data_IF_688117057285
#
_entry.id   IF_688117057285
#
_cell.length_a   1.000
_cell.length_b   1.000
_cell.length_c   1.000
_cell.angle_alpha   90.00
_cell.angle_beta   90.00
_cell.angle_gamma   90.00
#
_symmetry.space_group_name_H-M   'P 1'
#
loop_
_entity.id
_entity.type
_entity.pdbx_description
1 polymer ?
#
# COMPACT_ATOMS: atom_id res chain seq x y z
N UNK A 1 -15.24 2.03 23.84
CA UNK A 1 -14.64 3.10 22.71
C UNK A 1 -13.35 2.90 22.27
N UNK A 2 -12.64 2.52 24.34
CA UNK A 2 -11.18 2.26 24.41
C UNK A 2 -10.77 1.24 23.21
N UNK A 3 -10.47 0.34 22.89
CA UNK A 3 -10.13 -0.23 22.57
C UNK A 3 -10.04 -0.08 20.61
N UNK A 4 -11.17 0.23 20.32
CA UNK A 4 -11.07 0.62 18.87
C UNK A 4 -10.38 2.18 18.83
N UNK A 5 -10.01 3.03 19.93
CA UNK A 5 -9.56 4.22 19.25
C UNK A 5 -7.96 3.47 19.51
N UNK A 6 -7.57 2.94 20.30
CA UNK A 6 -6.12 2.34 20.29
C UNK A 6 -5.67 1.57 18.82
N UNK A 7 -6.33 0.59 18.65
CA UNK A 7 -6.24 0.36 17.15
C UNK A 7 -5.83 1.29 16.12
N UNK A 8 -7.16 2.30 16.07
CA UNK A 8 -6.76 3.06 14.99
C UNK A 8 -5.88 4.35 15.09
N UNK A 9 -5.90 3.97 16.69
CA UNK A 9 -4.45 5.52 16.51
C UNK A 9 -3.45 4.77 16.29
N UNK A 10 -2.94 3.14 16.25
CA UNK A 10 -1.54 2.47 16.11
C UNK A 10 -1.63 2.51 14.42
N UNK A 11 -2.81 2.27 13.77
CA UNK A 11 -2.59 2.12 12.61
C UNK A 11 -2.64 3.67 11.71
N UNK A 12 -2.68 4.81 12.55
CA UNK A 12 -2.18 6.19 12.06
C UNK A 12 -0.93 6.65 12.40
N UNK A 13 -0.32 5.69 13.09
CA UNK A 13 0.98 5.85 13.70
C UNK A 13 2.16 5.30 12.59
N UNK A 14 1.38 3.80 11.97
CA UNK A 14 1.85 3.04 11.15
C UNK A 14 1.80 3.59 9.73
N UNK A 15 1.02 4.64 9.30
CA UNK A 15 0.69 5.32 8.16
C UNK A 15 1.64 6.22 7.96
N UNK A 16 1.79 7.01 9.23
CA UNK A 16 2.88 7.93 9.13
C UNK A 16 3.97 7.75 9.15
N UNK A 17 4.58 6.05 9.95
CA UNK A 17 5.64 5.56 9.73
C UNK A 17 6.20 5.01 8.37
N UNK A 18 5.31 4.43 7.65
CA UNK A 18 5.65 3.93 6.12
C UNK A 18 5.56 4.78 5.22
N UNK A 19 4.90 6.27 5.24
CA UNK A 19 5.63 7.42 4.75
C UNK A 19 6.44 8.16 5.02
N UNK A 20 7.32 7.91 6.60
CA UNK A 20 7.97 8.61 7.23
C UNK A 20 9.09 9.48 5.72
N UNK A 21 9.96 8.03 5.35
CA UNK A 21 11.35 7.93 4.47
C UNK A 21 11.16 9.29 3.18
N UNK A 22 9.69 8.85 2.43
CA UNK A 22 9.48 9.48 1.62
C UNK A 22 9.26 11.18 1.41
N UNK A 23 8.66 11.37 2.93
CA UNK A 23 8.24 12.95 3.39
C UNK A 23 9.62 13.49 3.94
N UNK A 24 10.36 12.79 4.34
CA UNK A 24 11.42 13.10 5.03
C UNK A 24 12.88 13.28 4.12
N UNK A 25 12.81 12.57 3.25
CA UNK A 25 13.77 12.27 2.35
C UNK A 25 14.75 13.51 1.96
N UNK A 26 14.48 14.49 1.09
CA UNK A 26 15.14 15.84 1.08
C UNK A 26 16.26 16.00 2.20
N UNK A 27 15.10 16.21 3.46
CA UNK A 27 16.49 16.72 4.37
C UNK A 27 17.42 15.52 4.78
N UNK A 28 16.76 14.17 4.54
CA UNK A 28 17.90 12.53 5.36
C UNK A 28 18.92 13.11 3.93
N UNK A 29 18.99 13.23 2.47
CA UNK A 29 19.56 13.44 1.40
C UNK A 29 20.68 14.37 1.94
N UNK A 30 20.05 15.19 2.38
CA UNK A 30 21.36 16.79 2.31
C UNK A 30 22.01 16.54 3.91
N UNK A 31 21.85 15.65 5.15
CA UNK A 31 22.17 15.63 6.56
C UNK A 31 23.14 14.30 5.85
N UNK A 32 22.77 12.75 5.38
CA UNK A 32 23.94 12.06 5.01
C UNK A 32 24.40 12.24 3.59
N UNK A 33 24.32 12.94 2.83
CA UNK A 33 24.94 13.15 1.71
C UNK A 33 24.40 11.92 0.90
N UNK A 34 23.30 11.77 0.95
CA UNK A 34 22.95 10.39 -0.16
C UNK A 34 22.59 10.92 -1.24
N UNK A 35 23.00 10.29 -2.84
CA UNK A 35 22.69 9.73 -3.96
C UNK A 35 20.90 9.46 -3.95
N UNK A 36 20.65 9.72 -4.98
CA UNK A 36 18.85 8.90 -5.41
C UNK A 36 19.21 7.48 -5.24
N UNK A 37 20.73 6.68 -5.78
CA UNK A 37 20.60 5.15 -5.45
C UNK A 37 20.43 4.66 -4.40
N UNK A 38 21.32 5.61 -2.93
CA UNK A 38 21.69 5.41 -1.65
C UNK A 38 19.98 5.69 -1.21
N UNK A 39 19.21 6.81 -1.70
CA UNK A 39 17.96 6.85 -1.28
C UNK A 39 17.30 5.78 -1.52
N UNK A 40 17.10 5.47 -2.62
CA UNK A 40 16.72 4.27 -3.40
C UNK A 40 16.41 2.71 -2.45
N UNK A 41 18.08 2.34 -2.22
CA UNK A 41 18.06 1.74 -1.31
C UNK A 41 17.49 1.63 0.19
N UNK A 42 17.16 2.79 0.77
CA UNK A 42 16.66 2.69 1.78
C UNK A 42 15.64 2.71 2.43
N UNK A 43 14.38 2.90 0.61
CA UNK A 43 13.14 3.03 0.38
C UNK A 43 13.02 1.56 0.23
N UNK A 44 13.56 0.52 -0.36
CA UNK A 44 14.11 -0.79 -0.69
C UNK A 44 14.12 -1.45 0.85
N UNK A 45 14.74 -1.05 1.26
CA UNK A 45 15.09 -1.37 3.43
C UNK A 45 13.53 -1.76 3.84
N UNK A 46 12.75 -0.09 3.71
CA UNK A 46 11.97 -0.32 4.62
C UNK A 46 10.62 -1.17 4.14
N UNK A 47 10.40 -1.26 2.67
CA UNK A 47 9.60 -2.19 2.05
C UNK A 47 9.38 -3.51 2.10
N UNK A 48 11.01 -3.88 1.70
CA UNK A 48 11.41 -5.43 2.26
C UNK A 48 11.46 -5.48 3.88
N UNK A 49 11.36 -4.60 4.65
CA UNK A 49 11.64 -5.22 5.70
C UNK A 49 9.99 -5.49 5.66
N UNK A 50 9.43 -4.41 5.52
CA UNK A 50 7.67 -4.67 6.21
C UNK A 50 7.41 -5.39 5.24
N UNK A 51 7.48 -6.37 4.40
CA UNK A 51 7.45 -7.52 3.83
C UNK A 51 7.97 -8.86 4.69
N UNK A 52 9.27 -8.63 5.44
CA UNK A 52 9.41 -9.88 6.09
C UNK A 52 8.89 -9.99 7.46
N UNK A 53 8.54 -8.51 8.30
CA UNK A 53 7.57 -8.85 8.91
C UNK A 53 6.25 -9.06 9.15
N UNK A 54 5.54 -8.78 7.68
CA UNK A 54 4.23 -9.02 7.43
C UNK A 54 3.85 -10.66 7.76
N UNK A 55 5.08 -11.43 7.67
CA UNK A 55 5.24 -12.97 7.37
C UNK A 55 5.59 -13.24 9.05
N UNK A 56 5.97 -12.83 9.73
CA UNK A 56 6.33 -12.98 10.74
C UNK A 56 5.54 -13.28 12.14
N UNK A 57 3.96 -12.83 12.19
CA UNK A 57 3.02 -12.82 12.67
C UNK A 57 2.39 -13.42 13.85
N UNK A 58 2.33 -13.32 14.83
CA UNK A 58 2.45 -14.81 15.37
C UNK A 58 0.98 -14.27 16.93
N UNK A 59 0.46 -15.34 17.42
CA UNK A 59 -0.17 -15.33 18.45
C UNK A 59 0.32 -15.17 19.72
N UNK A 60 -0.22 -14.66 20.88
CA UNK A 60 -1.23 -13.76 20.80
C UNK A 60 -0.77 -12.25 20.14
N UNK A 61 -1.76 -11.99 18.95
CA UNK A 61 -1.43 -10.31 18.22
C UNK A 61 -1.39 -9.21 18.90
N UNK A 62 -1.86 -8.75 20.41
CA UNK A 62 -1.36 -7.60 21.32
C UNK A 62 -0.25 -7.16 21.75
N UNK A 63 0.60 -8.98 21.87
CA UNK A 63 1.86 -8.58 22.21
C UNK A 63 2.69 -8.46 20.87
N UNK A 64 2.20 -9.23 20.23
CA UNK A 64 2.95 -9.36 18.27
C UNK A 64 3.26 -7.77 18.12
N UNK A 65 1.95 -7.45 18.04
CA UNK A 65 1.52 -5.81 17.77
C UNK A 65 2.43 -4.60 18.90
N UNK A 66 2.74 -5.12 20.35
CA UNK A 66 3.49 -4.37 20.92
C UNK A 66 5.07 -4.94 20.84
N UNK A 67 5.40 -5.78 20.68
CA UNK A 67 7.14 -5.88 19.96
C UNK A 67 7.12 -5.50 18.84
N UNK A 68 5.94 -5.50 17.79
CA UNK A 68 6.43 -4.95 16.66
C UNK A 68 6.30 -3.20 16.75
N UNK A 69 6.02 -2.77 17.54
CA UNK A 69 5.71 -1.47 17.45
C UNK A 69 7.62 -0.93 18.43
N UNK A 70 7.48 -2.07 19.47
CA UNK A 70 9.05 -1.57 20.16
C UNK A 70 10.11 -1.56 19.09
N UNK A 71 9.71 -2.33 18.51
CA UNK A 71 11.09 -2.95 17.56
C UNK A 71 11.26 -1.51 16.27
N UNK A 72 10.06 -1.04 15.87
CA UNK A 72 9.46 -0.09 15.12
C UNK A 72 10.63 1.11 16.03
N UNK A 73 10.33 1.42 17.63
CA UNK A 73 10.77 2.56 18.38
C UNK A 73 12.25 2.06 18.52
N UNK A 74 12.50 1.52 18.68
CA UNK A 74 14.15 1.03 19.06
C UNK A 74 15.04 1.35 17.50
N UNK A 75 14.17 0.93 16.18
CA UNK A 75 15.04 1.07 15.26
C UNK A 75 14.90 2.68 15.01
N UNK A 76 14.39 3.23 15.06
CA UNK A 76 14.45 4.88 15.06
C UNK A 76 15.37 5.11 15.87
N UNK A 77 15.22 5.18 17.08
CA UNK A 77 16.14 5.42 18.54
C UNK A 77 17.28 5.12 18.04
N UNK A 78 17.47 4.23 17.50
CA UNK A 78 18.92 3.66 16.71
C UNK A 78 19.29 4.45 15.85
N UNK A 79 18.45 5.19 14.76
CA UNK A 79 19.07 6.25 13.95
C UNK A 79 19.30 7.01 14.16
N UNK A 80 18.52 7.95 15.16
CA UNK A 80 18.98 9.20 16.17
C UNK A 80 20.36 9.32 16.89
N UNK A 81 20.72 8.07 17.18
CA UNK A 81 21.58 7.81 18.06
C UNK A 81 23.15 7.01 17.07
N UNK A 82 23.08 6.37 16.04
CA UNK A 82 23.97 5.61 15.60
C UNK A 82 24.39 6.93 13.84
N UNK A 83 23.80 7.60 13.66
CA UNK A 83 23.61 8.21 12.20
C UNK A 83 23.96 7.75 11.50
N UNK A 84 24.80 7.82 10.22
CA UNK A 84 24.73 7.51 8.71
C UNK A 84 25.31 6.01 8.87
N UNK A 85 26.14 5.22 9.69
CA UNK A 85 26.67 3.91 9.66
C UNK A 85 25.99 2.86 9.68
N UNK A 86 24.74 2.72 10.27
CA UNK A 86 23.83 1.47 10.14
C UNK A 86 22.49 1.73 9.69
N UNK A 87 22.38 2.76 8.66
CA UNK A 87 21.03 3.30 7.88
C UNK A 87 20.17 1.90 7.50
N UNK A 88 20.85 1.30 6.17
CA UNK A 88 20.02 0.36 5.81
C UNK A 88 19.38 -0.52 6.62
N UNK A 89 20.43 -1.02 7.43
CA UNK A 89 19.87 -1.86 8.24
C UNK A 89 19.13 -1.61 9.64
N UNK A 90 19.17 -0.68 10.26
CA UNK A 90 17.63 0.64 10.68
C UNK A 90 16.60 0.91 10.20
N UNK A 91 16.83 0.68 9.09
CA UNK A 91 15.43 1.15 7.93
C UNK A 91 14.76 -0.20 7.78
N UNK A 92 15.65 -1.39 7.65
CA UNK A 92 15.14 -2.78 7.88
C UNK A 92 14.38 -3.11 8.86
N UNK A 93 14.93 -2.97 9.62
CA UNK A 93 14.32 -3.31 10.85
C UNK A 93 12.83 -2.32 11.35
N UNK A 94 12.96 -1.13 11.24
CA UNK A 94 11.98 -0.50 11.46
C UNK A 94 10.87 -0.57 10.20
N UNK A 95 11.18 -1.07 8.94
CA UNK A 95 9.76 -1.75 8.15
C UNK A 95 9.85 -2.75 8.59
N UNK A 96 10.13 -4.04 9.33
CA UNK A 96 10.27 -5.22 9.35
C UNK A 96 8.72 -4.73 10.89
N UNK A 97 9.21 -3.56 11.76
CA UNK A 97 8.31 -3.48 12.90
C UNK A 97 7.16 -2.99 12.15
N UNK A 98 6.92 -2.16 11.06
CA UNK A 98 5.63 -1.48 10.95
C UNK A 98 5.14 -2.23 9.87
N UNK A 99 5.36 -3.56 9.17
CA UNK A 99 4.97 -4.23 8.75
C UNK A 99 4.18 -5.75 9.38
N UNK A 100 5.07 -5.76 10.67
CA UNK A 100 4.45 -6.50 11.54
C UNK A 100 3.38 -6.09 12.64
N UNK A 101 3.41 -4.73 12.60
CA UNK A 101 2.40 -3.97 13.27
C UNK A 101 0.85 -4.01 12.32
N UNK A 102 1.62 -3.65 11.28
CA UNK A 102 -0.19 -3.44 10.25
C UNK A 102 -0.71 -4.97 10.15
N UNK A 103 -0.37 -5.78 9.66
CA UNK A 103 -0.36 -7.35 9.81
C UNK A 103 -1.34 -7.67 10.97
N UNK A 104 -0.27 -7.42 12.30
CA UNK A 104 -1.00 -7.84 13.52
C UNK A 104 -2.31 -7.28 13.73
N UNK A 105 -2.31 -5.85 13.68
CA UNK A 105 -3.60 -4.82 13.78
C UNK A 105 -4.42 -5.15 13.10
N UNK A 106 -4.44 -5.70 11.36
CA UNK A 106 -5.28 -6.10 11.02
C UNK A 106 -6.12 -7.61 11.52
N UNK A 107 -5.51 -8.26 11.44
CA UNK A 107 -5.63 -9.40 12.17
C UNK A 107 -6.61 -9.36 13.68
N UNK A 108 -5.98 -8.71 14.43
CA UNK A 108 -6.51 -8.65 15.54
C UNK A 108 -8.01 -7.70 15.52
N UNK A 109 -7.71 -6.80 14.55
CA UNK A 109 -9.18 -6.28 13.91
C UNK A 109 -10.28 -7.26 13.73
N UNK A 110 -9.68 -7.81 12.70
CA UNK A 110 -10.72 -9.18 12.01
C UNK A 110 -11.14 -10.40 13.07
N UNK A 111 -10.67 -10.55 14.15
CA UNK A 111 -10.65 -11.26 14.87
C UNK A 111 -11.73 -10.75 15.98
N UNK A 112 -11.13 -9.37 16.38
CA UNK A 112 -12.29 -8.59 17.13
C UNK A 112 -13.19 -8.17 17.22
N UNK A 113 -13.72 -8.23 15.74
CA UNK A 113 -15.01 -7.48 15.06
C UNK A 113 -15.49 -8.53 14.03
N UNK A 114 -15.76 -9.77 14.11
CA UNK A 114 -15.59 -10.74 13.18
C UNK A 114 -17.36 -10.26 12.56
N UNK A 115 -18.68 -10.06 13.11
CA UNK A 115 -19.72 -9.34 12.77
C UNK A 115 -19.40 -8.62 11.49
N UNK A 116 -18.43 -7.62 12.11
CA UNK A 116 -18.66 -5.81 10.63
C UNK A 116 -17.13 -6.00 10.51
N UNK A 117 -16.24 -7.30 10.72
CA UNK A 117 -14.99 -7.30 10.01
C UNK A 117 -14.48 -6.17 8.65
N UNK A 118 -15.32 -6.77 7.47
CA UNK A 118 -14.87 -5.81 6.68
C UNK A 118 -15.12 -4.37 7.32
N UNK A 119 -16.21 -3.74 7.63
CA UNK A 119 -16.18 -2.30 7.83
C UNK A 119 -15.27 -2.14 9.02
N UNK A 120 -15.12 -2.87 9.88
CA UNK A 120 -14.25 -2.53 10.48
C UNK A 120 -12.51 -2.38 10.34
N UNK A 121 -11.86 -3.18 9.23
CA UNK A 121 -10.55 -3.29 8.18
C UNK A 121 -11.22 -2.01 7.60
N UNK A 122 -11.75 -1.70 6.61
CA UNK A 122 -11.75 -0.27 5.59
C UNK A 122 -12.02 0.49 6.30
N UNK A 123 -12.06 0.89 7.80
CA UNK A 123 -11.93 1.80 8.90
C UNK A 123 -10.45 1.95 9.25
N UNK A 124 -9.84 0.84 9.62
CA UNK A 124 -8.16 0.79 9.68
C UNK A 124 -7.73 1.28 8.21
N UNK A 125 -7.67 0.84 7.62
CA UNK A 125 -6.94 0.98 6.42
C UNK A 125 -7.16 2.96 6.21
N UNK A 126 -8.57 3.30 6.62
CA UNK A 126 -8.76 4.78 6.86
C UNK A 126 -7.68 5.59 7.42
N UNK A 127 -7.94 4.88 8.51
CA UNK A 127 -6.64 5.53 9.98
C UNK A 127 -5.25 4.94 9.12
N UNK A 128 -4.94 4.62 8.72
CA UNK A 128 -3.95 4.04 7.93
C UNK A 128 -3.72 5.40 6.90
N UNK A 129 -4.39 5.77 5.76
CA UNK A 129 -4.11 6.54 4.67
C UNK A 129 -4.43 8.37 5.30
N UNK A 130 -5.37 8.08 6.34
CA UNK A 130 -4.87 9.59 7.26
C UNK A 130 -3.46 9.69 7.82
N UNK A 131 -3.14 8.79 8.20
CA UNK A 131 -1.38 8.84 8.63
C UNK A 131 -0.75 9.17 7.25
N UNK A 132 -0.92 8.65 6.68
CA UNK A 132 0.21 8.93 5.54
C UNK A 132 -0.33 10.34 4.62
N UNK A 133 -1.30 10.74 4.88
CA UNK A 133 -1.88 11.68 4.50
C UNK A 133 -1.33 13.20 5.10
N UNK A 134 -1.17 12.88 6.42
CA UNK A 134 -0.44 14.12 7.17
C UNK A 134 0.68 14.51 7.21
N UNK A 135 1.48 12.86 7.48
CA UNK A 135 2.95 12.55 7.52
C UNK A 135 4.18 13.62 6.63
N UNK A 136 3.48 14.41 5.76
CA UNK A 136 4.44 14.88 4.34
C UNK A 136 4.11 16.70 5.50
N UNK A 137 3.40 16.94 5.76
CA UNK A 137 3.35 18.33 7.15
C UNK A 137 4.29 17.47 8.02
N UNK A 138 3.05 16.90 9.03
CA UNK A 138 4.03 16.63 10.40
C UNK A 138 5.74 16.14 10.42
N UNK A 139 6.29 15.57 9.31
CA UNK A 139 7.76 15.42 9.23
C UNK A 139 8.46 16.77 8.44
N UNK A 140 7.70 17.45 8.06
CA UNK A 140 8.64 18.83 7.46
C UNK A 140 8.39 19.57 8.91
N UNK A 141 7.68 19.80 9.77
CA UNK A 141 6.97 20.66 10.27
C UNK A 141 8.67 20.12 11.90
N UNK A 142 8.32 18.56 12.30
CA UNK A 142 9.16 18.21 12.76
C UNK A 142 10.90 18.30 12.95
N UNK A 143 11.27 18.24 11.35
CA UNK A 143 12.33 18.34 10.74
C UNK A 143 12.92 20.10 10.94
N UNK A 144 11.80 20.91 10.47
CA UNK A 144 12.03 22.62 10.59
C UNK A 144 12.28 22.90 12.25
N UNK A 145 12.12 22.42 13.40
CA UNK A 145 11.90 22.45 14.58
C UNK A 145 13.04 21.58 15.40
N UNK A 146 13.08 20.52 15.21
CA UNK A 146 14.05 19.56 15.79
C UNK A 146 15.05 18.85 14.98
N UNK A 147 15.18 19.26 13.35
CA UNK A 147 16.26 18.75 12.98
C UNK A 147 15.55 17.18 12.78
N UNK A 148 16.48 16.68 12.03
CA UNK A 148 16.64 14.73 11.44
C UNK A 148 16.44 14.20 12.99
N UNK A 149 17.52 14.15 13.55
CA UNK A 149 17.33 13.55 15.14
C UNK A 149 15.97 13.91 15.98
N UNK A 150 15.46 14.82 15.95
CA UNK A 150 14.19 15.27 16.41
C UNK A 150 13.47 14.27 15.87
N UNK A 151 13.50 14.30 14.58
CA UNK A 151 12.20 13.55 13.86
C UNK A 151 12.09 12.05 14.22
N UNK A 152 13.23 11.69 14.56
CA UNK A 152 13.55 9.91 14.34
C UNK A 152 13.24 9.81 16.23
N UNK A 153 13.54 10.69 17.41
CA UNK A 153 12.70 10.59 18.86
C UNK A 153 11.51 11.02 18.65
N UNK A 154 10.73 11.76 17.92
CA UNK A 154 9.31 12.09 18.08
C UNK A 154 8.61 10.57 17.40
N UNK A 155 9.38 10.17 16.43
CA UNK A 155 8.70 8.41 16.04
C UNK A 155 8.80 7.69 17.13
N UNK A 156 9.99 7.65 17.62
CA UNK A 156 10.48 6.13 18.18
C UNK A 156 9.58 6.82 19.67
N UNK A 157 9.47 7.77 20.32
CA UNK A 157 8.21 7.83 21.19
C UNK A 157 7.12 7.85 20.75
N UNK A 158 6.88 7.92 19.79
CA UNK A 158 4.95 7.16 19.26
C UNK A 158 4.88 6.25 19.01
N UNK A 159 5.90 5.42 18.94
CA UNK A 159 5.88 4.05 18.34
C UNK A 159 6.17 3.30 19.68
N UNK A 160 7.00 3.55 20.64
CA UNK A 160 6.83 3.50 22.19
C UNK A 160 5.04 3.67 22.93
N UNK A 161 4.84 4.72 22.88
CA UNK A 161 3.34 4.87 23.54
C UNK A 161 2.90 3.90 22.69
N UNK A 162 2.51 3.60 21.29
CA UNK A 162 1.97 2.80 20.65
C UNK A 162 1.80 1.23 20.96
N UNK A 163 3.59 0.68 21.18
CA UNK A 163 3.65 -0.23 22.31
C UNK A 163 3.05 -0.55 23.39
N UNK A 164 3.19 0.43 24.06
CA UNK A 164 2.52 0.08 25.49
C UNK A 164 0.78 0.09 25.52
N UNK A 165 0.48 0.93 24.70
CA UNK A 165 -0.85 1.01 24.21
C UNK A 165 -1.48 -0.12 23.93
N UNK A 166 -0.95 -0.76 23.20
CA UNK A 166 -0.80 -2.43 22.12
C UNK A 166 -1.04 -3.54 23.39
N UNK A 167 -0.71 -3.12 24.83
CA UNK A 167 -0.16 -4.74 25.46
C UNK A 167 -2.10 -4.39 26.54
N UNK A 168 -2.43 -3.04 26.01
CA UNK A 168 -3.64 -3.11 26.98
C UNK A 168 -4.89 -3.24 26.56
N UNK A 169 -4.42 -3.61 24.51
CA UNK A 169 -5.55 -4.48 23.52
C UNK A 169 -5.41 -5.57 24.13
N UNK A 170 -6.31 -6.61 24.76
CA UNK A 170 -6.21 -7.82 25.01
C UNK A 170 -6.97 -8.69 24.55
N UNK A 171 -5.87 -10.05 23.29
CA UNK A 171 -7.17 -10.52 22.87
C UNK A 171 -8.24 -11.08 24.09
N UNK A 172 -9.38 -10.71 23.28
CA UNK A 172 -10.64 -11.58 23.81
C UNK A 172 -10.28 -12.75 22.79
N UNK A 173 -9.83 -14.11 24.03
CA UNK A 173 -10.21 -15.47 23.91
C UNK A 173 -11.65 -15.24 23.94
N UNK A 174 -11.47 -15.30 22.09
CA UNK A 174 -13.05 -16.70 22.19
C UNK A 174 -12.71 -17.76 21.98
N UNK A 175 -12.94 -18.52 23.39
CA UNK A 175 -12.56 -20.17 23.51
C UNK A 175 -14.13 -20.65 22.57
N UNK A 176 -13.79 -20.66 21.72
CA UNK A 176 -14.39 -21.18 20.56
C UNK A 176 -13.42 -22.29 19.43
N UNK A 177 -13.84 -23.34 19.44
CA UNK A 177 -12.66 -23.98 18.36
C UNK A 177 -12.53 -23.71 17.05
N UNK A 178 -11.52 -23.27 16.86
CA UNK A 178 -11.61 -22.81 15.55
C UNK A 178 -12.09 -23.75 14.36
N UNK A 179 -13.58 -23.87 14.43
CA UNK A 179 -13.86 -24.70 13.24
C UNK A 179 -13.44 -23.38 11.72
N UNK A 180 -12.57 -23.75 11.06
CA UNK A 180 -12.63 -23.88 9.49
C UNK A 180 -13.52 -24.38 9.25
N UNK A 181 -14.62 -23.60 9.29
CA UNK A 181 -16.03 -24.04 8.59
C UNK A 181 -15.27 -23.25 7.15
N UNK A 182 -14.16 -24.18 6.68
CA UNK A 182 -14.11 -24.39 5.14
C UNK A 182 -15.11 -25.70 4.81
N UNK A 183 -16.53 -25.39 4.54
CA UNK A 183 -17.25 -25.91 3.87
C UNK A 183 -16.53 -26.63 3.30
N UNK A 184 -16.34 -27.92 2.65
CA UNK A 184 -16.19 -28.37 1.53
C UNK A 184 -16.44 -27.82 0.57
N UNK A 185 -16.25 -27.17 -0.09
CA UNK A 185 -16.49 -26.03 -1.47
C UNK A 185 -15.08 -26.62 -2.14
N UNK A 186 -15.18 -27.37 -3.05
CA UNK A 186 -14.28 -27.88 -3.84
C UNK A 186 -13.40 -26.54 -4.29
N UNK A 187 -12.30 -26.92 -3.72
CA UNK A 187 -11.06 -25.19 -3.93
C UNK A 187 -11.12 -25.26 -5.69
N UNK A 188 -11.53 -24.10 -5.97
CA UNK A 188 -11.10 -23.52 -7.21
C UNK A 188 -9.64 -23.04 -7.36
N UNK A 189 -8.77 -23.71 -8.11
CA UNK A 189 -7.73 -22.94 -8.23
C UNK A 189 -7.60 -22.58 -10.06
N UNK A 190 -7.17 -21.39 -9.58
CA UNK A 190 -6.90 -20.50 -11.30
C UNK A 190 -5.77 -21.08 -12.23
N UNK A 191 -5.89 -20.93 -12.75
CA UNK A 191 -4.55 -21.34 -14.04
C UNK A 191 -3.39 -20.80 -13.27
N UNK A 192 -1.73 -21.16 -13.56
CA UNK A 192 -1.08 -20.29 -13.26
C UNK A 192 -0.36 -18.92 -13.90
N UNK A 193 -0.85 -18.50 -15.34
CA UNK A 193 -1.20 -17.30 -16.26
C UNK A 193 -1.78 -16.94 -15.62
N UNK A 194 -3.53 -17.25 -15.06
CA UNK A 194 -4.39 -16.15 -14.08
C UNK A 194 -3.41 -15.50 -13.21
N UNK A 195 -3.23 -16.79 -11.99
CA UNK A 195 -1.57 -15.97 -11.06
C UNK A 195 -0.91 -15.06 -11.06
N UNK A 196 -0.27 -15.65 -12.21
CA UNK A 196 1.20 -14.56 -12.57
C UNK A 196 0.66 -12.83 -13.77
N UNK A 197 -0.79 -13.20 -14.27
CA UNK A 197 -1.20 -11.73 -14.38
C UNK A 197 -1.72 -11.00 -13.28
N UNK A 198 -1.91 -11.36 -12.42
CA UNK A 198 -2.34 -10.83 -10.97
C UNK A 198 -1.53 -10.03 -9.88
N UNK A 199 -0.32 -11.63 -10.35
CA UNK A 199 0.74 -11.03 -9.29
C UNK A 199 1.44 -10.02 -9.85
N UNK A 200 2.03 -9.88 -11.18
CA UNK A 200 2.39 -8.38 -11.94
C UNK A 200 2.21 -7.42 -12.28
N UNK A 201 0.81 -7.83 -12.05
CA UNK A 201 -0.28 -6.25 -12.11
C UNK A 201 -0.33 -5.62 -10.76
N UNK A 202 -0.46 -6.50 -9.74
CA UNK A 202 -0.36 -5.61 -8.02
C UNK A 202 1.20 -5.53 -7.83
N UNK A 203 2.04 -6.32 -8.39
CA UNK A 203 3.57 -5.75 -8.22
C UNK A 203 3.86 -4.40 -9.17
N UNK A 204 3.18 -3.73 -10.34
CA UNK A 204 3.12 -2.61 -10.55
C UNK A 204 2.69 -1.89 -10.08
N UNK A 205 1.30 -1.98 -9.31
CA UNK A 205 1.05 -1.30 -8.96
C UNK A 205 1.20 -0.36 -7.96
N UNK A 206 1.44 -1.66 -6.46
CA UNK A 206 1.76 -1.39 -5.22
C UNK A 206 3.63 -1.21 -5.76
N UNK A 207 4.13 -1.22 -6.68
CA UNK A 207 5.53 -0.09 -6.94
C UNK A 207 5.54 0.81 -7.17
N UNK A 208 4.33 1.25 -8.35
CA UNK A 208 3.88 2.58 -8.78
C UNK A 208 3.57 3.75 -7.37
N UNK A 209 2.44 2.72 -6.40
CA UNK A 209 2.31 3.62 -5.91
C UNK A 209 3.51 3.97 -4.65
N UNK A 210 4.00 3.13 -4.06
CA UNK A 210 5.26 3.24 -3.35
C UNK A 210 6.41 4.34 -3.94
N UNK A 211 6.61 3.99 -5.21
CA UNK A 211 7.56 4.66 -6.02
C UNK A 211 7.10 6.63 -5.44
N UNK A 212 5.47 6.75 -6.11
CA UNK A 212 5.14 7.99 -5.91
C UNK A 212 5.12 8.68 -4.56
N UNK A 213 4.91 7.73 -3.81
CA UNK A 213 4.99 8.26 -2.10
C UNK A 213 6.27 8.21 -1.70
N UNK A 214 6.94 7.54 -2.08
CA UNK A 214 8.39 7.80 -2.14
C UNK A 214 9.09 8.89 -2.73
N UNK A 215 9.09 9.70 -3.52
CA UNK A 215 9.61 10.44 -4.52
C UNK A 215 9.26 11.63 -4.98
N UNK A 216 7.75 11.99 -4.52
CA UNK A 216 6.82 12.92 -5.12
C UNK A 216 7.20 14.01 -4.25
N UNK A 217 7.61 14.04 -2.86
CA UNK A 217 8.06 14.78 -2.16
C UNK A 217 9.39 15.61 -2.27
N UNK A 218 10.27 14.84 -3.09
CA UNK A 218 11.68 15.46 -3.13
C UNK A 218 11.67 15.65 -4.49
N UNK A 219 11.14 15.03 -5.93
CA UNK A 219 10.65 15.80 -6.59
C UNK A 219 10.15 17.41 -6.76
N UNK A 220 9.35 17.50 -6.57
CA UNK A 220 8.56 18.74 -6.11
C UNK A 220 9.51 19.80 -5.19
N UNK A 221 10.51 19.39 -4.35
CA UNK A 221 11.22 19.84 -3.42
C UNK A 221 12.29 20.16 -4.78
N UNK A 222 13.11 19.61 -5.60
CA UNK A 222 13.95 19.69 -6.76
C UNK A 222 13.35 21.07 -8.06
N UNK A 223 11.89 20.89 -7.73
CA UNK A 223 11.36 22.50 -8.72
C UNK A 223 11.33 23.44 -7.99
N UNK A 224 12.08 23.80 -6.99
CA UNK A 224 12.53 25.14 -6.70
C UNK A 224 11.49 25.88 -6.71
N UNK A 225 10.37 25.65 -6.12
CA UNK A 225 9.15 26.81 -6.02
C UNK A 225 9.48 27.83 -4.69
N UNK A 226 8.78 28.99 -4.71
CA UNK A 226 9.00 30.10 -3.69
C UNK A 226 7.92 29.74 -2.74
N UNK A 227 7.48 28.81 -2.90
CA UNK A 227 7.18 28.89 -1.39
C UNK A 227 7.04 27.34 -0.55
N UNK A 228 7.80 27.57 0.43
CA UNK A 228 8.55 25.80 0.98
C UNK A 228 7.51 25.33 1.71
N UNK A 229 6.24 25.54 1.71
CA UNK A 229 5.25 24.16 1.68
C UNK A 229 4.70 23.66 0.42
N UNK A 230 5.27 23.82 -0.77
CA UNK A 230 4.68 23.37 -2.07
C UNK A 230 5.50 21.63 -1.66
N UNK A 231 6.22 21.18 -1.73
CA UNK A 231 6.64 19.90 -1.23
C UNK A 231 5.67 19.14 -0.78
N UNK A 232 5.42 19.15 0.79
CA UNK A 232 4.84 18.67 1.80
C UNK A 232 3.09 18.96 1.47
N UNK A 233 2.90 20.11 0.53
CA UNK A 233 1.41 19.75 -0.01
C UNK A 233 1.36 19.06 -1.30
N UNK A 234 2.01 19.19 -2.16
CA UNK A 234 1.55 18.23 -3.35
C UNK A 234 1.82 16.33 -3.10
N UNK A 235 2.76 16.47 -1.60
CA UNK A 235 2.67 14.87 -1.11
C UNK A 235 1.36 14.68 -0.52
N UNK A 236 1.37 15.36 0.49
CA UNK A 236 -0.34 15.57 1.07
C UNK A 236 -1.48 15.28 -0.18
N UNK A 237 -1.83 16.08 -0.97
CA UNK A 237 -2.55 16.26 -1.92
C UNK A 237 -2.46 14.64 -2.68
N UNK A 238 -1.76 14.14 -3.12
CA UNK A 238 -1.41 12.97 -3.40
C UNK A 238 -2.23 11.50 -2.43
N UNK A 239 -1.82 11.53 -0.90
CA UNK A 239 -2.52 10.70 -0.67
C UNK A 239 -3.32 11.09 0.21
N UNK A 240 -4.32 12.32 0.27
CA UNK A 240 -5.16 12.48 0.48
C UNK A 240 -6.40 12.13 -0.14
N UNK A 241 -5.96 12.35 -1.80
CA UNK A 241 -6.93 12.21 -2.94
C UNK A 241 -6.75 10.88 -2.98
N UNK A 242 -5.61 9.83 -2.63
CA UNK A 242 -6.07 8.38 -2.75
C UNK A 242 -6.78 7.95 -1.65
N UNK A 243 -6.93 8.63 -0.38
CA UNK A 243 -7.80 8.56 0.81
C UNK A 243 -9.12 8.12 0.83
N UNK A 244 -9.24 10.12 -0.46
CA UNK A 244 -10.89 10.11 -0.83
C UNK A 244 -11.20 9.10 -1.93
N UNK A 245 -10.75 8.60 -3.01
CA UNK A 245 -10.42 7.61 -4.19
C UNK A 245 -11.25 6.57 -3.53
N UNK A 246 -10.43 5.83 -2.56
CA UNK A 246 -11.18 4.53 -1.79
C UNK A 246 -12.35 4.97 -0.53
N UNK A 247 -12.46 6.28 -0.40
CA UNK A 247 -13.79 5.91 0.40
C UNK A 247 -15.09 6.36 -0.77
N UNK A 248 -14.61 7.11 -1.69
CA UNK A 248 -15.40 7.43 -3.00
C UNK A 248 -15.74 5.55 -3.64
N UNK A 249 -14.69 5.07 -4.18
CA UNK A 249 -14.82 3.64 -5.54
C UNK A 249 -15.79 2.93 -4.83
N UNK A 250 -16.33 2.84 -3.38
CA UNK A 250 -17.37 1.27 -3.34
C UNK A 250 -18.65 1.86 -4.11
N UNK A 251 -19.09 3.26 -3.83
CA UNK A 251 -20.39 3.98 -4.18
C UNK A 251 -20.35 4.46 -5.70
N UNK A 252 -18.87 4.59 -6.08
CA UNK A 252 -18.67 4.13 -7.66
C UNK A 252 -19.39 2.94 -8.46
N UNK A 253 -18.56 2.01 -7.34
CA UNK A 253 -18.65 0.36 -8.01
C UNK A 253 -20.37 0.26 -7.88
N UNK A 254 -21.25 0.65 -7.68
CA UNK A 254 -22.79 0.83 -7.34
C UNK A 254 -23.66 1.05 -8.80
N UNK A 255 -22.87 1.96 -9.90
CA UNK A 255 -23.67 2.49 -11.11
C UNK A 255 -22.10 2.29 -12.19
N UNK A 256 -20.86 1.72 -11.71
CA UNK A 256 -20.16 1.69 -13.14
C UNK A 256 -19.61 0.25 -12.61
N UNK A 257 -19.20 0.16 -13.75
CA UNK A 257 -18.58 -2.16 -13.77
C UNK A 257 -17.36 -1.64 -13.13
N UNK A 258 -17.04 -2.56 -13.13
CA UNK A 258 -15.02 -2.96 -12.43
C UNK A 258 -14.31 -2.77 -13.09
N UNK A 259 -14.45 -3.52 -14.47
CA UNK A 259 -13.39 -3.11 -15.99
C UNK A 259 -13.63 -1.65 -16.62
N UNK A 260 -14.74 -1.15 -16.64
CA UNK A 260 -14.45 0.14 -17.02
C UNK A 260 -13.65 1.20 -15.96
N UNK A 261 -14.38 1.28 -14.78
CA UNK A 261 -13.88 1.97 -13.41
C UNK A 261 -12.19 1.92 -13.57
N UNK A 262 -11.80 0.44 -13.41
CA UNK A 262 -10.28 0.18 -13.39
C UNK A 262 -9.63 0.68 -14.90
N UNK A 263 -10.32 0.50 -16.15
CA UNK A 263 -9.20 1.54 -16.98
C UNK A 263 -9.58 2.83 -17.18
N UNK A 264 -11.14 3.13 -16.76
CA UNK A 264 -10.61 4.87 -16.62
C UNK A 264 -9.58 5.24 -15.71
N UNK A 265 -9.24 4.27 -14.21
CA UNK A 265 -8.50 4.86 -13.45
C UNK A 265 -6.81 4.65 -13.58
N UNK A 266 -6.82 3.85 -14.40
CA UNK A 266 -5.27 3.03 -15.04
C UNK A 266 -5.39 4.51 -15.86
N UNK A 267 -5.97 4.85 -16.78
CA UNK A 267 -5.55 6.18 -17.93
C UNK A 267 -5.46 7.26 -17.07
N UNK A 268 -6.42 7.94 -16.50
CA UNK A 268 -6.47 8.80 -15.30
C UNK A 268 -4.88 8.77 -14.59
N UNK A 269 -4.39 7.81 -14.12
CA UNK A 269 -3.55 7.39 -13.21
C UNK A 269 -2.14 7.96 -14.02
N UNK A 270 -2.15 7.36 -15.26
CA UNK A 270 -1.18 7.51 -16.30
C UNK A 270 -1.32 8.72 -16.67
N UNK A 271 -2.44 9.44 -16.51
CA UNK A 271 -2.36 11.02 -17.07
C UNK A 271 -2.19 11.79 -16.08
N UNK A 272 -2.14 11.86 -14.56
CA UNK A 272 -1.90 12.12 -13.80
C UNK A 272 -0.62 12.13 -13.73
N UNK A 273 0.22 10.87 -13.53
CA UNK A 273 1.75 11.02 -13.81
C UNK A 273 2.01 11.73 -15.37
N UNK A 274 1.71 11.73 -16.11
CA UNK A 274 2.34 12.64 -17.14
C UNK A 274 2.16 13.49 -16.78
N UNK A 275 1.03 14.35 -16.31
CA UNK A 275 1.07 15.64 -16.31
C UNK A 275 1.94 16.03 -14.83
N UNK A 276 2.08 15.71 -13.91
CA UNK A 276 3.17 15.55 -13.00
C UNK A 276 4.45 15.80 -13.21
N UNK A 277 5.33 15.30 -14.31
CA UNK A 277 6.81 15.25 -15.07
C UNK A 277 6.33 16.51 -16.24
N UNK A 278 5.31 16.50 -16.65
CA UNK A 278 5.38 17.75 -17.52
C UNK A 278 4.97 19.33 -17.04
N UNK A 279 4.42 19.69 -16.19
CA UNK A 279 3.64 20.97 -15.94
C UNK A 279 4.78 21.14 -14.63
N UNK A 280 5.15 22.56 -14.76
CA UNK A 280 5.81 23.31 -13.95
C UNK A 280 5.45 24.40 -13.02
N UNK A 281 4.17 24.50 -12.98
CA UNK A 281 3.23 25.67 -11.95
C UNK A 281 3.00 24.86 -10.76
N UNK A 282 3.01 25.03 -9.66
CA UNK A 282 2.78 24.74 -8.42
C UNK A 282 1.21 24.35 -8.12
N UNK A 283 -0.27 24.92 -8.90
CA UNK A 283 -1.28 24.50 -9.11
C UNK A 283 -1.23 23.34 -10.25
N UNK A 284 -0.73 23.21 -11.10
CA UNK A 284 -0.68 21.89 -11.64
C UNK A 284 0.00 21.13 -11.32
N UNK A 285 0.86 20.84 -11.02
CA UNK A 285 2.08 19.92 -10.04
C UNK A 285 1.01 18.98 -9.20
N UNK A 286 -0.04 20.33 -7.87
CA UNK A 286 -0.70 19.76 -7.24
C UNK A 286 -1.85 19.31 -7.40
N UNK A 287 -2.44 19.71 -8.80
CA UNK A 287 -3.22 18.88 -9.10
C UNK A 287 -3.33 17.25 -9.52
N UNK A 288 -2.12 17.13 -10.58
CA UNK A 288 -1.73 16.19 -11.08
C UNK A 288 -1.60 15.16 -10.10
N UNK A 289 -0.33 15.29 -8.87
CA UNK A 289 -0.25 14.64 -7.86
C UNK A 289 -1.25 14.10 -7.26
N UNK A 290 -2.82 14.86 -7.04
CA UNK A 290 -4.07 14.85 -6.48
C UNK A 290 -4.75 13.84 -7.75
N UNK A 291 -4.67 13.94 -8.52
CA UNK A 291 -5.57 13.11 -9.87
C UNK A 291 -4.90 11.44 -10.27
N UNK A 292 -3.32 11.32 -9.78
CA UNK A 292 -2.62 10.23 -9.96
C UNK A 292 -3.14 9.45 -8.21
N UNK A 293 -2.93 10.66 -7.22
CA UNK A 293 -3.50 9.50 -6.22
C UNK A 293 -4.69 9.21 -6.20
N UNK A 294 -5.61 10.36 -6.62
CA UNK A 294 -7.22 9.57 -6.72
C UNK A 294 -7.67 8.54 -7.33
N UNK A 295 -7.14 8.37 -9.03
CA UNK A 295 -7.11 7.63 -9.59
C UNK A 295 -6.47 6.10 -9.23
N UNK A 296 -5.80 6.43 -8.44
CA UNK A 296 -4.61 5.15 -8.01
C UNK A 296 -5.79 3.86 -6.78
N UNK A 297 -6.82 4.76 -6.23
CA UNK A 297 -7.42 4.63 -4.98
C UNK A 297 -8.41 3.23 -5.82
N UNK A 298 -8.63 2.43 -6.34
CA UNK A 298 -9.87 1.73 -6.98
C UNK A 298 -9.12 0.38 -7.30
N UNK A 299 -7.89 0.88 -8.16
CA UNK A 299 -7.55 -0.36 -8.95
C UNK A 299 -7.01 -1.27 -7.86
N UNK A 300 -6.46 -1.24 -7.08
CA UNK A 300 -5.64 -2.47 -6.34
C UNK A 300 -6.72 -3.41 -5.50
N UNK A 301 -7.58 -2.89 -5.06
CA UNK A 301 -9.10 -3.11 -4.48
C UNK A 301 -9.75 -4.19 -5.71
N UNK A 302 -10.10 -3.60 -6.59
CA UNK A 302 -10.58 -3.88 -7.81
C UNK A 302 -9.79 -5.36 -8.48
N UNK A 303 -8.67 -5.52 -8.40
CA UNK A 303 -7.64 -6.30 -8.78
C UNK A 303 -8.24 -7.66 -7.79
N UNK A 304 -7.38 -7.33 -6.68
CA UNK A 304 -8.11 -8.43 -5.73
C UNK A 304 -9.27 -8.84 -5.53
N UNK A 305 -10.84 -8.19 -5.70
CA UNK A 305 -11.48 -8.30 -5.82
C UNK A 305 -11.93 -10.00 -6.88
N UNK A 306 -11.22 -9.01 -8.40
CA UNK A 306 -11.25 -10.19 -9.44
C UNK A 306 -10.88 -11.02 -8.90
N UNK A 307 -9.28 -11.34 -8.87
CA UNK A 307 -8.73 -12.03 -8.21
C UNK A 307 -9.03 -13.47 -7.56
N UNK A 308 -9.62 -12.79 -5.96
CA UNK A 308 -10.35 -13.57 -5.09
C UNK A 308 -11.63 -14.22 -5.53
N UNK A 309 -12.22 -13.62 -6.65
CA UNK A 309 -13.59 -14.30 -7.31
C UNK A 309 -13.02 -15.61 -8.33
N UNK A 310 -11.91 -15.73 -8.97
CA UNK A 310 -11.45 -16.53 -9.76
C UNK A 310 -10.54 -17.63 -8.63
N UNK A 311 -10.19 -17.69 -7.62
CA UNK A 311 -9.51 -18.59 -7.12
C UNK A 311 -10.07 -18.83 -5.27
N UNK A 312 -10.10 -19.86 -4.81
CA UNK A 312 -9.95 -20.23 -3.58
C UNK A 312 -8.83 -20.50 -2.94
N UNK A 313 -7.96 -20.56 -3.52
CA UNK A 313 -6.65 -21.73 -3.35
C UNK A 313 -5.79 -20.26 -2.43
N UNK A 314 -5.66 -20.46 -0.90
CA UNK A 314 -5.10 -19.79 -0.11
C UNK A 314 -2.94 -19.61 -0.55
N UNK A 315 -2.85 -20.73 -0.75
CA UNK A 315 -1.33 -20.82 -1.53
C UNK A 315 -1.26 -19.60 -2.54
N UNK A 316 -1.80 -19.59 -3.95
CA UNK A 316 -2.42 -18.79 -4.79
C UNK A 316 -2.41 -17.50 -4.56
N UNK A 317 -3.27 -17.05 -3.55
CA UNK A 317 -3.41 -15.87 -3.03
C UNK A 317 -2.35 -15.68 -2.35
N UNK A 318 -1.79 -15.97 -1.33
CA UNK A 318 -0.37 -15.33 -0.57
C UNK A 318 0.92 -15.10 -1.43
N UNK A 319 1.03 -16.32 -2.70
CA UNK A 319 1.70 -16.00 -3.80
C UNK A 319 1.45 -14.75 -4.59
N UNK A 320 0.41 -14.24 -5.21
CA UNK A 320 -0.17 -13.27 -5.39
C UNK A 320 0.70 -11.94 -4.63
N UNK A 321 -0.11 -11.82 -3.26
CA UNK A 321 -0.02 -10.63 -2.57
C UNK A 321 1.60 -10.33 -2.24
N UNK A 322 2.28 -11.75 -1.74
CA UNK A 322 4.09 -11.88 -1.86
C UNK A 322 4.38 -10.74 -2.92
N UNK A 323 3.98 -11.37 -4.40
CA UNK A 323 4.51 -10.65 -5.60
C UNK A 323 4.50 -9.02 -5.54
N UNK A 324 3.40 -9.37 -5.15
CA UNK A 324 2.37 -7.75 -5.25
C UNK A 324 3.16 -6.64 -4.42
N UNK A 325 3.56 -7.38 -2.67
CA UNK A 325 4.44 -6.69 -2.11
C UNK A 325 5.59 -6.40 -2.29
N UNK A 326 6.45 -7.64 -3.41
CA UNK A 326 8.00 -6.94 -4.12
C UNK A 326 8.14 -5.51 -4.68
N UNK A 327 6.69 -5.47 -5.39
CA UNK A 327 6.72 -4.15 -5.97
C UNK A 327 6.58 -2.85 -5.39
N UNK A 328 6.42 -2.23 -4.24
CA UNK A 328 6.86 -1.44 -3.22
C UNK A 328 8.19 -1.54 -2.86
N UNK A 329 8.92 -2.84 -2.64
CA UNK A 329 10.38 -2.53 -2.42
C UNK A 329 11.39 -2.38 -3.84
N UNK A 330 10.92 -2.79 -4.78
CA UNK A 330 11.62 -2.92 -6.05
C UNK A 330 11.39 -1.17 -6.90
N UNK A 331 10.16 -1.09 -6.91
CA UNK A 331 10.22 0.18 -8.28
C UNK A 331 10.42 1.28 -7.64
N UNK A 332 10.74 1.66 -6.38
CA UNK A 332 11.18 2.60 -5.83
C UNK A 332 12.28 2.90 -6.03
N UNK A 333 13.29 1.99 -5.33
CA UNK A 333 14.20 1.61 -6.06
C UNK A 333 14.92 1.85 -7.19
N UNK A 334 13.88 1.14 -8.08
CA UNK A 334 14.72 1.29 -9.28
C UNK A 334 14.74 2.76 -10.24
N UNK A 335 13.32 3.48 -9.88
CA UNK A 335 13.45 4.88 -9.71
C UNK A 335 14.76 5.48 -9.16
N UNK A 336 14.94 5.42 -8.07
CA UNK A 336 16.56 6.06 -7.49
C UNK A 336 17.82 5.62 -8.27
N UNK A 337 17.77 4.22 -8.68
CA UNK A 337 19.15 4.22 -9.63
C UNK A 337 18.98 4.62 -10.98
N UNK A 338 18.10 4.96 -11.65
CA UNK A 338 17.38 5.18 -12.86
C UNK A 338 17.59 6.69 -12.86
N UNK A 339 17.59 7.60 -11.78
CA UNK A 339 18.07 9.16 -11.51
C UNK A 339 19.26 9.17 -11.42
N UNK A 340 19.63 8.33 -10.45
CA UNK A 340 21.31 8.13 -9.99
C UNK A 340 21.73 8.16 -11.38
N UNK A 341 21.80 7.07 -12.20
CA UNK A 341 22.51 7.30 -13.64
C UNK A 341 21.97 8.37 -14.51
N UNK A 342 21.07 8.58 -14.77
CA UNK A 342 21.03 9.93 -15.36
C UNK A 342 21.04 11.42 -14.95
N UNK A 343 21.50 11.83 -13.43
CA UNK A 343 21.30 12.73 -12.85
C UNK A 343 20.07 13.35 -12.83
N UNK A 344 19.16 12.64 -13.45
CA UNK A 344 17.62 13.49 -13.41
C UNK A 344 16.66 12.90 -12.78
N UNK A 345 15.89 13.12 -11.29
CA UNK A 345 14.73 11.90 -10.88
C UNK A 345 13.46 12.91 -11.48
N UNK A 346 13.62 13.39 -12.87
CA UNK A 346 12.41 13.22 -13.78
C UNK A 346 12.28 12.16 -14.44
N UNK A 347 13.96 11.89 -14.64
CA UNK A 347 13.83 10.22 -15.41
C UNK A 347 13.93 9.39 -14.82
N UNK A 348 13.92 9.27 -13.42
CA UNK A 348 13.64 8.49 -12.77
C UNK A 348 12.10 8.02 -12.55
N UNK A 349 11.22 8.69 -11.94
CA UNK A 349 10.06 8.87 -12.37
C UNK A 349 9.15 8.27 -13.51
N UNK A 350 9.96 8.28 -14.62
CA UNK A 350 9.52 7.73 -15.52
C UNK A 350 9.37 5.92 -15.39
N UNK A 351 9.72 5.48 -14.30
CA UNK A 351 9.72 4.22 -13.94
C UNK A 351 7.91 3.53 -13.33
N UNK A 352 7.75 4.63 -12.40
CA UNK A 352 6.38 4.03 -12.35
C UNK A 352 5.39 4.75 -13.94
N UNK A 353 5.48 5.73 -14.54
CA UNK A 353 4.87 6.03 -15.58
C UNK A 353 4.78 4.57 -16.58
N UNK A 354 5.98 4.32 -16.34
CA UNK A 354 6.45 2.96 -17.67
C UNK A 354 5.37 1.75 -16.86
N UNK A 355 5.30 1.59 -15.97
CA UNK A 355 4.29 0.42 -15.56
C UNK A 355 2.83 0.57 -15.14
N UNK A 356 2.22 1.92 -15.07
CA UNK A 356 1.44 2.24 -15.58
C UNK A 356 0.81 1.68 -16.88
N UNK A 357 1.59 2.67 -18.15
CA UNK A 357 1.73 2.08 -19.29
C UNK A 357 1.92 0.16 -19.68
N UNK A 358 2.75 -0.19 -18.94
CA UNK A 358 2.18 -1.92 -18.94
C UNK A 358 1.14 -2.73 -18.56
N UNK A 359 0.29 -1.70 -17.50
CA UNK A 359 -0.87 -2.37 -16.64
C UNK A 359 -1.82 -2.22 -18.05
N UNK A 360 -1.42 -0.79 -18.25
CA UNK A 360 -2.68 -0.15 -19.70
C UNK A 360 -2.77 -1.49 -20.66
N UNK A 361 -1.31 -1.91 -21.19
CA UNK A 361 -1.48 -2.93 -21.54
C UNK A 361 -1.57 -4.35 -21.96
N UNK A 362 -1.17 -4.37 -20.59
CA UNK A 362 -1.70 -5.89 -20.04
C UNK A 362 -3.50 -6.00 -19.60
N UNK A 363 -3.96 -4.74 -19.80
CA UNK A 363 -5.84 -4.96 -19.68
C UNK A 363 -6.15 -5.18 -21.00
N UNK A 364 -4.96 -4.88 -22.52
CA UNK A 364 -5.91 -5.16 -23.79
C UNK A 364 -5.34 -6.26 -24.38
N UNK A 365 -4.86 -7.21 -23.27
CA UNK A 365 -3.98 -8.72 -24.49
C UNK A 365 -5.14 -9.58 -24.36
N UNK A 366 -5.06 -9.76 -25.73
CA UNK A 366 -6.15 -10.76 -25.92
C UNK A 366 -5.87 -12.45 -25.44
N UNK A 367 -6.09 -12.84 -24.55
CA UNK A 367 -5.73 -13.72 -23.85
C UNK A 367 -5.10 -14.13 -22.12
N UNK A 368 -5.36 -12.75 -21.92
CA UNK A 368 -4.80 -12.85 -20.03
C UNK A 368 -5.94 -11.53 -19.34
N UNK A 369 -6.46 -10.69 -20.53
CA UNK A 369 -7.30 -9.85 -19.91
C UNK A 369 -8.74 -9.57 -20.16
N UNK A 370 -8.72 -9.23 -21.63
CA UNK A 370 -9.98 -9.13 -22.40
C UNK A 370 -11.09 -10.24 -22.74
N UNK A 371 -10.33 -11.56 -22.85
CA UNK A 371 -11.65 -13.00 -22.78
C UNK A 371 -11.34 -13.64 -21.26
N UNK A 372 -10.41 -13.34 -20.41
CA UNK A 372 -10.61 -13.77 -19.64
C UNK A 372 -11.46 -12.77 -18.65
N UNK A 373 -12.16 -11.37 -18.71
CA UNK A 373 -12.67 -10.25 -18.02
C UNK A 373 -14.19 -10.37 -19.01
N UNK A 374 -14.27 -10.60 -20.09
CA UNK A 374 -15.39 -11.40 -20.71
C UNK A 374 -15.71 -12.30 -20.38
N UNK A 375 -15.30 -13.66 -19.86
CA UNK A 375 -15.90 -14.96 -19.23
C UNK A 375 -16.28 -15.04 -17.94
N UNK A 376 -15.39 -13.86 -17.38
CA UNK A 376 -15.80 -13.47 -16.12
C UNK A 376 -16.95 -12.91 -15.75
N UNK A 377 -16.75 -11.92 -16.86
CA UNK A 377 -18.17 -10.68 -16.69
C UNK A 377 -19.36 -11.14 -17.66
N UNK A 378 -19.05 -11.93 -18.33
CA UNK A 378 -20.59 -12.72 -18.78
C UNK A 378 -22.16 -12.66 -17.97
N UNK A 379 -22.81 -11.70 -18.38
CA UNK A 379 -24.11 -11.34 -17.01
C UNK A 379 -24.38 -13.08 -17.05
N UNK A 380 -25.29 -13.17 -16.04
CA UNK A 380 -25.80 -14.67 -15.99
C UNK A 380 -26.91 -14.40 -16.95
N UNK A 381 -27.64 -13.70 -17.77
CA UNK A 381 -27.96 -13.58 -18.53
C UNK A 381 -27.82 -14.13 -19.87
N UNK A 382 -26.46 -13.96 -19.77
CA UNK A 382 -25.81 -14.56 -21.24
C UNK A 382 -25.38 -15.59 -20.88
N UNK A 383 -25.40 -16.59 -20.12
CA UNK A 383 -25.66 -18.23 -20.26
C UNK A 383 -25.82 -19.40 -20.37
N UNK A 384 -25.55 -19.77 -21.49
CA UNK A 384 -26.94 -20.92 -22.29
C UNK A 384 -27.50 -21.37 -21.24
N UNK A 385 -28.68 -21.29 -21.32
CA UNK A 385 -29.74 -22.17 -20.38
C UNK A 385 -29.63 -23.84 -20.56
N UNK A 386 -29.14 -24.21 -19.44
CA UNK A 386 -28.60 -25.78 -19.52
C UNK A 386 -29.66 -26.76 -19.73
N UNK A 387 -29.56 -27.47 -20.80
CA UNK A 387 -30.59 -27.91 -21.32
C UNK A 387 -31.49 -28.84 -20.18
N UNK A 388 -32.72 -28.95 -20.61
CA UNK A 388 -33.57 -29.18 -19.54
C UNK A 388 -33.50 -31.06 -19.10
N UNK A 389 -33.18 -31.02 -17.89
CA UNK A 389 -32.78 -32.24 -17.17
C UNK A 389 -34.12 -33.21 -17.82
N UNK A 390 -33.58 -34.34 -18.32
CA UNK A 390 -34.16 -35.14 -19.16
C UNK A 390 -34.88 -36.34 -17.85
N UNK A 391 -36.45 -36.12 -17.35
CA UNK A 391 -36.74 -37.22 -16.33
C UNK A 391 -36.38 -37.97 -16.61
N UNK A 392 -35.77 -38.92 -15.84
CA UNK A 392 -35.81 -40.20 -16.25
C UNK A 392 -37.08 -40.47 -15.41
N UNK A 393 -38.07 -41.40 -16.62
CA UNK A 393 -39.33 -42.23 -16.13
C UNK A 393 -38.56 -42.88 -15.32
N UNK A 394 -39.57 -43.47 -14.40
CA UNK A 394 -39.65 -44.82 -13.73
C UNK A 394 -39.68 -46.04 -14.62
N UNK A 395 -38.63 -46.72 -14.78
CA UNK A 395 -38.90 -48.25 -15.31
C UNK A 395 -39.65 -48.86 -14.26
N UNK A 396 -40.95 -49.08 -14.49
CA UNK A 396 -41.58 -50.23 -13.56
C UNK A 396 -41.37 -51.42 -13.42
#
# INVERSE_FOLDING_TARGET
MGPILGIQAIELITGIGLTLLGSGLPALAAVWRLDDARSGRLLLAVFAGSAVGALLVRQPFHRTLAAAMALTGISMAGLALCGGHALFFLFLLFGTGLGLAMTANSVLTGDRYRERRAAMLTVLNFSWSAGAAVSPFTVQFVIQHAGVGGLFWCMAVAAGCSALLALFLNDRQTSGPQQSSLASTATMRSSRSVVAFFAIFGLLYCGTEAALGGWVLTYVHRLHFQISAAPPLAASCFWLSLLVGRAVAPAVLLRIREELLLAVALICAFIGVALLLTLHSLPAVVLSAALAGFSMAPIFPICVAIFMALTSDPAQTRWMFAIAGMGSATLPWATGQLSARTGSLHTGLLVPLFALGIMLVMMRWPGGGTDLFRTIFRSPADQPVPPPRQSALPIL
#
